data_IF_894197194202
#
_entry.id   IF_894197194202
#
_cell.length_a   1.000
_cell.length_b   1.000
_cell.length_c   1.000
_cell.angle_alpha   90.00
_cell.angle_beta   90.00
_cell.angle_gamma   90.00
#
_symmetry.space_group_name_H-M   'P 1'
#
loop_
_entity.id
_entity.type
_entity.pdbx_description
1 polymer ?
#
# COMPACT_ATOMS: atom_id res chain seq x y z
N UNK A 1 -19.87 -13.94 20.99
CA UNK A 1 -18.45 -14.49 21.71
C UNK A 1 -17.45 -14.40 20.46
N UNK A 2 -17.25 -15.19 20.13
CA UNK A 2 -16.14 -15.28 19.36
C UNK A 2 -15.60 -14.03 18.76
N UNK A 3 -16.39 -13.61 17.57
CA UNK A 3 -15.91 -12.53 17.47
C UNK A 3 -15.41 -10.93 17.68
N UNK A 4 -16.18 -11.03 19.14
CA UNK A 4 -15.50 -9.95 20.01
C UNK A 4 -14.70 -10.31 20.55
N UNK A 5 -14.35 -11.44 20.63
CA UNK A 5 -13.12 -11.65 21.46
C UNK A 5 -11.87 -12.00 20.38
N UNK A 6 -11.72 -11.92 18.98
CA UNK A 6 -11.08 -11.75 18.06
C UNK A 6 -10.95 -9.93 17.72
N UNK A 7 -10.91 -9.43 18.76
CA UNK A 7 -11.09 -7.99 18.53
C UNK A 7 -11.41 -7.42 19.45
N UNK A 8 -10.26 -7.85 20.57
CA UNK A 8 -9.55 -7.47 21.81
C UNK A 8 -11.08 -6.68 22.49
N UNK A 9 -11.81 -7.47 22.45
CA UNK A 9 -13.49 -6.92 23.54
C UNK A 9 -14.09 -5.69 22.75
N UNK A 10 -13.81 -5.41 21.79
CA UNK A 10 -14.16 -3.97 21.02
C UNK A 10 -15.72 -4.43 20.81
N UNK A 11 -16.71 -3.83 21.01
CA UNK A 11 -18.16 -3.89 21.23
C UNK A 11 -18.50 -3.52 19.79
N UNK A 12 -17.54 -2.56 18.75
CA UNK A 12 -18.12 -1.89 17.55
C UNK A 12 -17.24 -2.69 16.55
N UNK A 13 -17.76 -2.90 15.10
CA UNK A 13 -16.44 -3.82 14.19
C UNK A 13 -16.74 -4.97 14.37
N UNK A 14 -16.37 -5.65 13.07
CA UNK A 14 -15.75 -6.91 12.85
C UNK A 14 -14.27 -7.37 12.61
N UNK A 15 -13.98 -8.33 12.92
CA UNK A 15 -12.07 -8.41 12.87
C UNK A 15 -11.81 -8.49 11.18
N UNK A 16 -10.73 -7.61 10.77
CA UNK A 16 -10.39 -7.64 9.39
C UNK A 16 -9.49 -8.38 8.83
N UNK A 17 -9.69 -8.76 7.94
CA UNK A 17 -8.55 -9.92 7.22
C UNK A 17 -8.87 -11.34 7.29
N UNK A 18 -10.10 -11.44 7.69
CA UNK A 18 -10.48 -13.17 7.89
C UNK A 18 -11.71 -12.89 7.55
N UNK A 19 -11.91 -14.23 6.20
CA UNK A 19 -12.88 -14.94 5.64
C UNK A 19 -14.07 -14.70 6.09
N UNK A 20 -14.42 -15.44 7.74
CA UNK A 20 -15.47 -15.25 8.32
C UNK A 20 -15.69 -13.69 8.43
N UNK A 21 -14.84 -12.54 8.57
CA UNK A 21 -15.74 -11.35 8.80
C UNK A 21 -16.44 -10.96 7.42
N UNK A 22 -15.79 -11.50 6.32
CA UNK A 22 -16.79 -10.90 5.18
C UNK A 22 -18.34 -11.51 4.88
N UNK A 23 -18.50 -12.59 5.63
CA UNK A 23 -19.24 -13.93 5.52
C UNK A 23 -20.16 -13.16 6.38
N UNK A 24 -19.86 -12.40 7.84
CA UNK A 24 -20.71 -11.75 8.96
C UNK A 24 -20.93 -10.31 8.24
N UNK A 25 -20.64 -9.92 8.06
CA UNK A 25 -20.19 -8.51 6.76
C UNK A 25 -21.59 -8.42 5.95
N UNK A 26 -21.04 -9.32 4.63
CA UNK A 26 -22.64 -9.69 3.66
C UNK A 26 -23.94 -10.14 4.59
N UNK A 27 -23.68 -10.71 5.99
CA UNK A 27 -25.23 -11.42 6.30
C UNK A 27 -25.92 -10.17 6.79
N UNK A 28 -25.05 -8.95 7.27
CA UNK A 28 -25.81 -7.74 7.82
C UNK A 28 -26.44 -6.87 6.90
N UNK A 29 -25.39 -7.26 5.85
CA UNK A 29 -25.29 -5.99 4.27
C UNK A 29 -27.02 -6.42 3.75
N UNK A 30 -27.41 -8.23 3.57
CA UNK A 30 -28.16 -8.41 3.27
C UNK A 30 -29.85 -8.13 3.77
N UNK A 31 -29.64 -7.81 5.35
CA UNK A 31 -30.51 -7.82 6.50
C UNK A 31 -30.84 -6.14 5.68
N UNK A 32 -29.58 -5.16 5.33
CA UNK A 32 -30.21 -3.82 5.09
C UNK A 32 -30.55 -3.41 4.16
N UNK A 33 -30.15 -4.76 3.07
CA UNK A 33 -30.48 -4.40 1.73
C UNK A 33 -32.41 -4.88 1.37
N UNK A 34 -32.72 -5.82 2.04
CA UNK A 34 -34.27 -6.27 2.48
C UNK A 34 -35.61 -5.02 3.04
N UNK A 35 -34.53 -4.10 4.04
CA UNK A 35 -35.08 -3.17 4.81
C UNK A 35 -35.29 -2.00 3.42
N UNK A 36 -34.30 -1.97 2.99
CA UNK A 36 -34.08 -0.62 1.96
C UNK A 36 -35.54 -1.03 0.81
N UNK A 37 -35.13 -2.32 0.00
CA UNK A 37 -36.20 -2.82 -0.51
C UNK A 37 -37.58 -2.53 -0.41
N UNK A 38 -38.00 -2.76 0.98
CA UNK A 38 -39.03 -2.23 1.30
C UNK A 38 -39.33 -1.31 1.33
N UNK A 39 -38.44 0.06 1.41
CA UNK A 39 -38.88 1.44 1.62
C UNK A 39 -38.63 2.07 0.66
N UNK A 40 -37.85 1.91 -0.72
CA UNK A 40 -37.21 2.78 -1.95
C UNK A 40 -37.42 1.69 -3.03
N UNK A 41 -37.45 0.97 -3.01
CA UNK A 41 -37.38 -0.28 -3.75
C UNK A 41 -36.39 -1.21 -4.46
N UNK A 42 -35.70 -1.79 -5.58
CA UNK A 42 -34.71 -2.36 -5.73
C UNK A 42 -34.13 -1.76 -6.49
N UNK A 43 -34.02 -0.55 -6.82
CA UNK A 43 -33.56 -0.20 -8.35
C UNK A 43 -31.95 1.06 -7.49
N UNK A 44 -31.21 0.05 -6.92
CA UNK A 44 -30.01 0.14 -6.93
C UNK A 44 -28.80 -1.18 -7.35
N UNK A 45 -27.56 -0.79 -7.31
CA UNK A 45 -26.35 -1.70 -7.07
C UNK A 45 -25.17 -1.65 -5.46
N UNK A 46 -25.87 -2.63 -5.09
CA UNK A 46 -24.46 -2.80 -4.05
C UNK A 46 -23.17 -3.73 -4.26
N UNK A 47 -22.28 -3.04 -4.32
CA UNK A 47 -21.05 -3.86 -4.20
C UNK A 47 -20.09 -3.72 -2.88
N UNK A 48 -20.12 -5.01 -1.84
CA UNK A 48 -19.88 -5.39 -0.11
C UNK A 48 -20.53 -3.59 0.06
N UNK A 49 -19.95 -3.17 0.44
CA UNK A 49 -20.44 -1.78 1.39
C UNK A 49 -20.63 -0.43 0.45
N UNK A 50 -20.35 -0.54 -0.67
CA UNK A 50 -20.89 0.77 -1.82
C UNK A 50 -22.29 0.22 -2.20
N UNK A 51 -22.47 1.74 -2.17
CA UNK A 51 -23.90 1.48 -2.76
C UNK A 51 -24.61 2.76 -4.14
N UNK A 52 -24.55 2.23 -5.19
CA UNK A 52 -25.40 3.25 -6.02
C UNK A 52 -26.74 3.43 -6.71
N UNK A 53 -27.23 4.21 -6.43
CA UNK A 53 -28.94 4.55 -6.55
C UNK A 53 -29.38 4.93 -7.66
N UNK A 54 -30.23 4.76 -8.41
CA UNK A 54 -30.67 5.02 -9.89
C UNK A 54 -31.74 6.44 -9.60
N UNK A 55 -31.48 7.88 -9.22
CA UNK A 55 -32.78 8.78 -9.51
C UNK A 55 -33.27 9.30 -10.66
N UNK A 56 -33.98 9.58 -10.21
CA UNK A 56 -35.12 10.48 -11.61
C UNK A 56 -34.93 12.01 -11.01
N UNK A 57 -35.02 12.59 -9.96
CA UNK A 57 -34.86 13.84 -9.17
C UNK A 57 -34.01 14.18 -8.16
N UNK A 58 -33.33 15.22 -7.74
CA UNK A 58 -32.68 15.55 -6.84
C UNK A 58 -33.45 15.40 -5.48
N UNK A 59 -34.60 15.65 -5.42
CA UNK A 59 -35.44 15.35 -4.53
C UNK A 59 -35.60 13.90 -4.07
N UNK A 60 -35.89 12.94 -5.31
CA UNK A 60 -35.78 11.41 -4.80
C UNK A 60 -34.53 10.97 -4.16
N UNK A 61 -33.37 11.71 -4.81
CA UNK A 61 -32.03 11.03 -4.43
C UNK A 61 -32.01 11.58 -2.82
N UNK A 62 -32.34 12.81 -2.33
CA UNK A 62 -32.24 13.56 -1.26
C UNK A 62 -32.89 12.59 -0.16
N UNK A 63 -34.14 11.73 -0.46
CA UNK A 63 -35.21 11.31 0.16
C UNK A 63 -34.95 9.33 0.20
N UNK A 64 -33.84 9.11 -0.66
CA UNK A 64 -33.09 8.06 -0.41
C UNK A 64 -31.69 7.63 0.34
N UNK A 65 -31.50 9.10 0.47
CA UNK A 65 -30.07 8.99 1.25
C UNK A 65 -30.21 9.04 2.79
N UNK A 66 -31.42 9.94 2.82
CA UNK A 66 -32.12 10.03 4.32
C UNK A 66 -32.61 8.87 4.54
N UNK A 67 -33.16 8.05 3.88
CA UNK A 67 -33.60 6.46 4.45
C UNK A 67 -32.35 5.81 4.57
N UNK A 68 -31.58 5.61 3.74
CA UNK A 68 -30.45 5.24 3.77
C UNK A 68 -29.89 4.99 4.99
N UNK A 69 -29.38 5.92 5.68
CA UNK A 69 -28.94 6.67 6.54
C UNK A 69 -29.41 6.07 7.84
N UNK A 70 -30.95 6.45 7.49
CA UNK A 70 -31.89 5.90 8.64
C UNK A 70 -31.77 4.45 8.70
N UNK A 71 -31.65 3.28 7.99
CA UNK A 71 -31.30 2.52 7.86
C UNK A 71 -30.00 1.71 8.44
N UNK A 72 -28.90 2.10 7.92
CA UNK A 72 -27.74 2.51 8.35
C UNK A 72 -27.77 2.24 9.92
N UNK A 73 -28.48 3.80 10.24
CA UNK A 73 -28.32 3.84 11.88
C UNK A 73 -28.52 3.24 12.81
N UNK A 74 -29.99 1.86 12.15
CA UNK A 74 -30.41 1.05 12.89
C UNK A 74 -28.87 -0.17 13.16
N UNK A 75 -28.47 -0.07 12.48
CA UNK A 75 -27.01 -1.23 12.85
C UNK A 75 -25.73 -0.23 13.59
N UNK A 76 -25.97 0.83 13.85
CA UNK A 76 -24.83 1.68 14.28
C UNK A 76 -23.66 1.65 12.74
N UNK A 77 -24.12 1.80 11.93
CA UNK A 77 -22.89 2.35 10.84
C UNK A 77 -23.73 3.41 9.94
N UNK A 78 -22.57 4.34 9.76
CA UNK A 78 -22.96 5.67 9.14
C UNK A 78 -21.54 5.59 8.28
N UNK A 79 -22.77 6.29 7.21
CA UNK A 79 -22.37 6.89 5.80
C UNK A 79 -20.87 7.85 6.02
N UNK A 80 -19.61 7.44 5.65
CA UNK A 80 -18.35 8.15 5.22
C UNK A 80 -19.21 9.67 4.35
N UNK A 81 -19.63 10.89 4.75
CA UNK A 81 -19.66 12.28 4.19
C UNK A 81 -19.05 12.18 3.09
N UNK A 82 -17.51 12.50 2.99
CA UNK A 82 -16.80 13.19 1.95
C UNK A 82 -16.77 11.99 1.03
N UNK A 83 -17.13 10.26 0.96
CA UNK A 83 -17.32 9.95 0.13
C UNK A 83 -18.82 9.79 -0.60
N UNK A 84 -19.90 10.24 0.19
CA UNK A 84 -21.19 10.40 -0.70
C UNK A 84 -21.64 11.46 -1.02
N UNK A 85 -21.84 11.17 -2.39
CA UNK A 85 -22.52 12.65 -3.46
C UNK A 85 -23.46 12.24 -3.93
N UNK A 86 -23.75 13.39 -4.17
CA UNK A 86 -25.43 12.99 -5.10
C UNK A 86 -25.13 13.84 -6.97
N UNK A 87 -24.97 12.76 -7.81
CA UNK A 87 -24.57 13.95 -8.95
C UNK A 87 -25.22 13.72 -9.94
N UNK A 88 -25.09 14.47 -10.67
CA UNK A 88 -26.02 14.88 -12.05
C UNK A 88 -25.53 14.15 -13.51
N UNK A 89 -26.66 13.56 -13.81
CA UNK A 89 -26.38 12.98 -15.04
C UNK A 89 -26.71 13.31 -16.48
N UNK A 90 -26.06 13.53 -17.82
CA UNK A 90 -24.98 12.43 -17.41
C UNK A 90 -23.74 13.16 -17.19
N UNK A 91 -22.72 12.05 -17.15
CA UNK A 91 -21.35 12.52 -16.43
C UNK A 91 -20.48 11.72 -17.24
N UNK A 92 -19.14 12.22 -16.89
CA UNK A 92 -18.04 11.92 -18.16
C UNK A 92 -18.26 10.32 -17.67
N UNK A 93 -17.68 9.25 -18.29
CA UNK A 93 -17.75 8.04 -18.10
C UNK A 93 -16.32 7.43 -17.54
N UNK A 94 -15.52 8.65 -17.78
CA UNK A 94 -13.85 8.32 -17.33
C UNK A 94 -13.58 9.86 -16.98
N UNK A 95 -12.97 9.98 -15.85
CA UNK A 95 -12.16 11.27 -15.75
C UNK A 95 -11.42 11.77 -16.90
N UNK A 96 -11.54 13.43 -16.88
CA UNK A 96 -10.95 14.04 -17.99
C UNK A 96 -9.39 13.88 -18.00
N UNK A 97 -8.89 14.05 -17.02
CA UNK A 97 -7.18 13.76 -16.54
C UNK A 97 -7.39 12.02 -17.46
N UNK A 98 -7.69 10.82 -17.09
CA UNK A 98 -7.37 9.66 -17.53
C UNK A 98 -7.50 9.67 -18.93
N UNK A 99 -8.85 10.37 -19.78
CA UNK A 99 -8.59 10.31 -21.00
C UNK A 99 -7.92 10.75 -21.77
N UNK A 100 -7.33 11.44 -21.14
CA UNK A 100 -5.92 12.97 -21.95
C UNK A 100 -4.79 11.81 -21.98
N UNK A 101 -4.22 11.47 -20.55
CA UNK A 101 -3.46 10.65 -20.70
C UNK A 101 -3.70 9.43 -21.20
N UNK A 102 -4.52 8.76 -21.43
CA UNK A 102 -4.61 7.49 -21.64
C UNK A 102 -4.53 7.90 -23.67
N UNK A 103 -4.44 8.94 -24.02
CA UNK A 103 -4.81 9.29 -25.38
C UNK A 103 -3.21 9.37 -25.48
N UNK A 104 -2.62 10.16 -24.95
CA UNK A 104 -1.29 10.54 -24.77
C UNK A 104 -0.40 9.56 -25.16
N UNK A 105 0.24 9.71 -26.99
CA UNK A 105 0.99 8.46 -27.38
C UNK A 105 2.69 8.81 -26.88
N UNK A 106 3.28 8.41 -25.93
CA UNK A 106 4.22 8.31 -25.57
C UNK A 106 5.10 7.62 -26.44
N UNK A 107 5.86 8.16 -27.65
CA UNK A 107 6.29 7.76 -28.52
C UNK A 107 8.04 7.07 -28.09
N UNK A 108 8.43 6.18 -28.87
CA UNK A 108 9.32 5.83 -28.06
C UNK A 108 10.50 5.52 -29.90
N UNK A 109 10.00 6.35 -30.54
CA UNK A 109 11.25 6.03 -31.78
C UNK A 109 13.00 6.18 -31.69
N UNK A 110 12.98 7.14 -31.57
CA UNK A 110 14.49 7.80 -31.53
C UNK A 110 14.84 8.27 -29.71
N UNK A 111 15.79 8.67 -29.87
CA UNK A 111 16.23 9.39 -28.38
C UNK A 111 15.74 10.83 -28.41
N UNK A 112 16.06 11.16 -29.40
CA UNK A 112 15.88 12.81 -29.41
C UNK A 112 13.88 12.58 -29.26
N UNK A 113 13.20 11.68 -29.94
CA UNK A 113 11.46 12.03 -29.96
C UNK A 113 11.23 11.31 -28.27
N UNK A 114 11.96 10.22 -27.91
CA UNK A 114 11.49 9.63 -26.53
C UNK A 114 11.37 10.48 -25.43
N UNK A 115 12.82 11.76 -24.93
CA UNK A 115 13.06 12.25 -24.15
C UNK A 115 12.15 13.74 -24.16
N UNK A 116 11.45 14.28 -25.47
CA UNK A 116 10.30 14.91 -25.49
C UNK A 116 9.37 14.16 -24.87
N UNK A 117 8.56 12.98 -25.69
CA UNK A 117 7.41 12.22 -25.16
C UNK A 117 7.75 12.18 -23.91
N UNK A 118 8.63 11.79 -23.56
CA UNK A 118 8.38 11.48 -21.46
C UNK A 118 8.30 13.09 -20.82
N UNK A 119 9.41 13.85 -21.09
CA UNK A 119 8.72 15.79 -20.84
C UNK A 119 7.39 15.94 -21.08
N UNK A 120 6.74 15.63 -21.98
CA UNK A 120 5.56 16.38 -22.14
C UNK A 120 4.57 15.85 -21.42
N UNK A 121 4.60 14.34 -21.35
CA UNK A 121 3.75 13.04 -20.83
C UNK A 121 4.21 13.70 -19.07
N UNK A 122 5.37 14.11 -18.83
CA UNK A 122 5.69 14.86 -17.45
C UNK A 122 4.49 15.85 -17.20
N UNK A 123 4.68 16.77 -18.16
CA UNK A 123 4.33 18.00 -17.99
C UNK A 123 2.81 17.93 -17.62
N UNK A 124 2.35 17.13 -19.09
CA UNK A 124 0.53 16.65 -18.95
C UNK A 124 0.66 16.46 -17.68
N UNK A 125 0.97 15.50 -16.61
CA UNK A 125 1.01 14.59 -15.34
C UNK A 125 0.69 15.23 -14.39
N UNK A 126 1.57 16.48 -14.60
CA UNK A 126 1.58 17.68 -13.49
C UNK A 126 0.88 18.68 -13.67
N UNK A 127 0.09 18.84 -14.59
CA UNK A 127 -0.88 19.91 -14.97
C UNK A 127 -2.43 19.05 -14.02
N UNK A 128 -2.82 17.94 -14.27
CA UNK A 128 -3.97 17.31 -14.15
C UNK A 128 -3.80 17.39 -12.21
N UNK A 129 -1.93 16.48 -12.09
CA UNK A 129 -1.98 16.58 -10.57
C UNK A 129 -2.42 17.96 -9.87
N UNK A 130 -1.95 19.43 -10.19
CA UNK A 130 -2.23 20.60 -9.65
C UNK A 130 -3.74 20.95 -9.40
N UNK A 131 -4.72 20.44 -10.74
CA UNK A 131 -6.18 20.23 -10.80
C UNK A 131 -7.16 19.46 -10.13
N UNK A 132 -6.41 18.12 -9.86
CA UNK A 132 -7.04 17.19 -9.50
C UNK A 132 -5.88 16.35 -8.32
N UNK A 133 -5.52 16.60 -7.42
CA UNK A 133 -4.71 16.00 -6.51
C UNK A 133 -5.03 15.17 -5.34
N UNK A 134 -6.10 14.68 -4.94
CA UNK A 134 -6.95 13.46 -4.72
C UNK A 134 -6.59 12.47 -5.34
N UNK A 135 -6.88 12.74 -6.74
CA UNK A 135 -6.92 11.25 -7.80
C UNK A 135 -5.55 10.84 -8.30
N UNK A 136 -5.73 9.44 -8.51
CA UNK A 136 -4.65 8.72 -8.28
C UNK A 136 -3.64 8.66 -9.65
N UNK A 137 -3.34 9.90 -10.19
CA UNK A 137 -2.85 10.50 -11.49
C UNK A 137 -1.31 9.74 -11.34
N UNK A 138 -1.02 10.15 -10.37
CA UNK A 138 0.79 9.79 -10.29
C UNK A 138 0.82 7.93 -10.70
N UNK A 139 0.35 7.15 -9.79
CA UNK A 139 0.19 5.84 -9.95
C UNK A 139 0.34 5.51 -11.77
N UNK A 140 -0.91 6.15 -11.64
CA UNK A 140 -1.26 5.99 -13.40
C UNK A 140 -0.27 6.40 -14.59
N UNK A 141 0.64 7.42 -13.60
CA UNK A 141 1.60 7.92 -14.68
C UNK A 141 2.63 7.38 -15.07
N UNK A 142 3.37 6.54 -13.88
CA UNK A 142 4.22 5.78 -13.37
C UNK A 142 3.54 4.12 -14.14
N UNK A 143 2.37 3.37 -13.92
CA UNK A 143 2.02 2.82 -15.17
C UNK A 143 2.20 2.71 -16.52
N UNK A 144 1.88 3.53 -16.21
CA UNK A 144 2.03 4.45 -18.07
C UNK A 144 3.15 4.05 -19.05
N UNK A 145 3.90 4.92 -18.14
CA UNK A 145 5.44 5.17 -18.78
C UNK A 145 6.63 3.37 -18.18
N UNK A 146 6.35 3.10 -17.50
CA UNK A 146 6.69 1.24 -17.20
C UNK A 146 6.29 0.02 -17.81
N UNK A 147 4.76 0.53 -18.63
CA UNK A 147 4.89 -0.31 -20.00
C UNK A 147 5.51 -0.07 -21.24
N UNK A 148 6.49 0.96 -21.32
CA UNK A 148 7.32 1.44 -22.57
C UNK A 148 9.17 1.03 -21.91
N UNK A 149 9.91 0.40 -23.12
CA UNK A 149 11.32 0.84 -22.82
C UNK A 149 11.99 2.02 -23.01
N UNK A 150 12.53 2.13 -21.71
CA UNK A 150 13.47 3.59 -21.76
C UNK A 150 14.79 3.20 -22.32
N UNK A 151 15.08 3.81 -23.43
CA UNK A 151 16.49 3.95 -23.73
C UNK A 151 17.53 4.46 -22.86
N UNK A 152 18.44 3.55 -22.32
CA UNK A 152 19.71 4.22 -21.74
C UNK A 152 20.34 5.41 -21.66
N UNK A 153 20.59 5.87 -22.78
CA UNK A 153 20.28 7.88 -23.09
C UNK A 153 19.44 8.55 -22.35
N UNK A 154 18.79 8.04 -22.08
CA UNK A 154 17.46 8.42 -21.28
C UNK A 154 16.66 8.25 -20.22
N UNK A 155 17.24 6.91 -19.82
CA UNK A 155 17.50 6.70 -18.17
C UNK A 155 17.50 7.64 -17.43
N UNK A 156 18.69 8.51 -17.10
CA UNK A 156 19.35 9.21 -16.27
C UNK A 156 17.42 10.18 -16.29
N UNK A 157 17.27 10.89 -17.33
CA UNK A 157 15.97 11.21 -17.28
C UNK A 157 14.93 11.16 -16.27
N UNK A 158 14.74 9.70 -16.88
CA UNK A 158 13.29 9.07 -16.73
C UNK A 158 13.30 8.60 -15.30
N UNK A 159 14.69 8.22 -14.88
CA UNK A 159 14.98 8.27 -13.21
C UNK A 159 14.50 9.30 -12.22
N UNK A 160 14.78 10.95 -12.53
CA UNK A 160 14.42 11.84 -12.51
C UNK A 160 13.19 12.04 -12.01
N UNK A 161 12.55 11.74 -12.98
CA UNK A 161 11.05 11.62 -13.41
C UNK A 161 10.49 10.52 -12.17
N UNK A 162 10.73 9.39 -12.22
CA UNK A 162 9.96 8.51 -11.20
C UNK A 162 10.26 9.10 -9.89
N UNK A 163 12.05 9.69 -9.54
CA UNK A 163 11.90 10.15 -8.25
C UNK A 163 11.16 10.96 -7.58
N UNK A 164 11.18 11.96 -8.70
CA UNK A 164 9.95 13.55 -8.45
C UNK A 164 8.71 12.68 -8.09
N UNK A 165 8.13 11.96 -8.88
CA UNK A 165 6.79 11.52 -8.44
C UNK A 165 6.57 10.28 -7.20
N UNK A 166 7.53 9.93 -7.19
CA UNK A 166 8.11 9.34 -5.34
C UNK A 166 7.69 10.19 -4.36
N UNK A 167 8.52 11.31 -4.61
CA UNK A 167 8.65 12.71 -3.65
C UNK A 167 7.00 12.70 -3.78
N UNK A 168 6.69 12.81 -4.70
CA UNK A 168 5.17 13.87 -4.47
C UNK A 168 4.19 13.06 -3.99
N UNK A 169 4.43 11.93 -4.29
CA UNK A 169 3.09 10.68 -3.83
C UNK A 169 3.74 9.51 -3.85
N UNK A 170 4.68 9.25 -2.26
CA UNK A 170 5.49 7.93 -1.74
C UNK A 170 4.75 6.63 -1.88
N UNK A 171 3.62 6.70 -2.36
CA UNK A 171 2.84 5.52 -2.39
C UNK A 171 3.01 4.78 -4.38
N UNK A 172 3.41 5.41 -5.04
CA UNK A 172 3.95 4.94 -5.93
C UNK A 172 5.23 3.82 -5.96
N UNK A 173 6.09 4.33 -4.96
CA UNK A 173 7.33 3.14 -4.66
C UNK A 173 7.54 2.13 -5.08
N UNK A 174 6.63 1.30 -4.59
CA UNK A 174 6.25 -0.39 -4.91
C UNK A 174 6.94 -0.53 -6.19
N UNK A 175 6.06 -0.17 -7.36
CA UNK A 175 6.41 0.38 -8.64
C UNK A 175 7.80 0.59 -9.58
N UNK A 176 7.97 2.05 -8.45
CA UNK A 176 9.26 2.67 -9.11
C UNK A 176 10.51 2.05 -8.75
N UNK A 177 10.58 1.25 -7.65
CA UNK A 177 11.51 0.41 -7.34
C UNK A 177 11.72 -0.99 -8.32
N UNK A 178 10.96 -1.30 -8.41
CA UNK A 178 10.48 -2.58 -9.22
C UNK A 178 11.48 -2.38 -10.29
N UNK A 179 10.81 -1.03 -10.96
CA UNK A 179 11.58 -0.63 -12.51
C UNK A 179 13.10 0.13 -12.37
N UNK A 180 13.41 0.72 -11.14
CA UNK A 180 14.96 0.97 -10.78
C UNK A 180 15.72 -0.61 -10.76
N UNK A 181 15.05 -1.71 -10.11
CA UNK A 181 15.74 -2.88 -9.58
C UNK A 181 15.85 -3.00 -11.56
N UNK A 182 14.52 -3.59 -12.21
CA UNK A 182 14.81 -3.79 -13.65
C UNK A 182 16.18 -3.79 -14.52
N UNK A 183 16.16 -2.33 -14.48
CA UNK A 183 17.10 -1.49 -15.25
C UNK A 183 18.35 -1.46 -15.10
N UNK A 184 18.43 -1.83 -13.18
CA UNK A 184 19.72 -2.13 -12.63
C UNK A 184 20.38 -3.47 -13.32
N UNK A 185 19.24 -4.72 -13.22
CA UNK A 185 19.61 -6.03 -13.46
C UNK A 185 19.76 -5.95 -15.18
N UNK A 186 18.96 -5.06 -15.98
CA UNK A 186 19.31 -4.71 -17.38
C UNK A 186 20.76 -4.65 -17.50
N UNK A 187 21.31 -3.78 -16.42
CA UNK A 187 22.80 -3.18 -17.02
C UNK A 187 23.23 -2.00 -17.31
N UNK A 188 22.18 -1.23 -17.32
CA UNK A 188 21.78 0.21 -16.99
C UNK A 188 22.26 0.92 -16.22
N UNK A 189 23.08 2.23 -16.20
CA UNK A 189 23.43 2.80 -15.37
C UNK A 189 22.45 3.55 -14.65
N UNK A 190 22.48 3.04 -13.54
CA UNK A 190 21.28 3.40 -12.79
C UNK A 190 22.06 4.59 -11.72
N UNK A 191 21.27 5.40 -11.20
CA UNK A 191 22.49 6.84 -9.94
C UNK A 191 21.35 6.18 -9.23
N UNK A 192 21.97 5.26 -8.21
CA UNK A 192 21.85 5.17 -6.87
C UNK A 192 21.89 5.81 -5.85
N UNK A 193 22.74 7.08 -6.13
CA UNK A 193 22.94 7.79 -5.05
C UNK A 193 22.15 8.33 -4.85
N UNK A 194 21.73 9.32 -6.31
CA UNK A 194 19.85 9.71 -6.10
C UNK A 194 18.73 8.59 -5.76
N UNK A 195 19.04 7.70 -6.09
CA UNK A 195 17.43 6.96 -5.49
C UNK A 195 18.06 6.82 -3.71
N UNK A 196 18.85 6.38 -3.37
CA UNK A 196 19.37 6.77 -1.94
C UNK A 196 18.73 7.67 -1.28
N UNK A 197 18.95 9.16 -1.84
CA UNK A 197 19.00 10.27 -1.38
C UNK A 197 17.40 10.41 -1.50
N UNK A 198 16.82 9.91 -2.58
CA UNK A 198 15.05 10.17 -2.42
C UNK A 198 14.83 9.28 -1.01
N UNK A 199 15.17 8.00 -1.66
CA UNK A 199 14.53 6.78 -0.63
C UNK A 199 14.51 7.42 0.94
N UNK A 200 16.19 7.85 1.78
CA UNK A 200 15.98 8.34 2.49
C UNK A 200 15.62 9.42 3.06
N UNK A 201 14.59 10.42 2.18
CA UNK A 201 14.06 11.56 2.60
C UNK A 201 12.91 11.25 2.66
N UNK A 202 12.22 10.01 2.05
CA UNK A 202 10.69 9.75 2.28
C UNK A 202 10.90 9.08 3.40
N UNK A 203 11.56 8.25 3.86
CA UNK A 203 11.66 7.84 5.34
C UNK A 203 11.84 8.65 6.62
N UNK A 204 12.75 9.96 6.28
CA UNK A 204 12.66 10.76 7.15
C UNK A 204 11.24 11.53 7.57
N UNK A 205 11.02 11.63 6.38
CA UNK A 205 9.57 12.64 6.20
C UNK A 205 8.44 11.63 6.52
N UNK A 206 8.39 11.01 6.40
CA UNK A 206 7.12 9.68 6.62
C UNK A 206 6.56 8.98 7.81
N UNK A 207 7.82 8.99 8.62
CA UNK A 207 8.63 8.25 10.28
C UNK A 207 7.77 9.18 11.21
N UNK A 208 7.86 10.47 10.13
CA UNK A 208 7.19 11.82 11.28
C UNK A 208 6.03 12.06 11.36
N UNK A 209 5.63 11.51 10.52
CA UNK A 209 4.14 11.66 10.02
C UNK A 209 2.77 10.12 10.46
N UNK A 210 3.81 9.09 10.98
CA UNK A 210 3.52 7.91 11.23
C UNK A 210 2.72 7.04 9.64
N UNK A 211 3.26 7.62 8.30
CA UNK A 211 2.98 6.64 7.45
C UNK A 211 3.74 5.65 7.14
N UNK A 212 3.56 4.06 7.73
CA UNK A 212 4.28 3.51 8.02
C UNK A 212 4.63 2.12 6.31
N UNK A 213 3.51 2.17 5.78
CA UNK A 213 3.74 2.20 4.24
C UNK A 213 4.71 1.97 3.25
N UNK A 214 4.92 3.43 3.19
CA UNK A 214 5.99 4.22 2.08
C UNK A 214 7.07 4.26 2.87
N UNK A 215 7.18 3.99 4.35
CA UNK A 215 8.67 3.81 5.52
C UNK A 215 9.20 2.38 4.93
N UNK A 216 8.23 1.55 4.45
CA UNK A 216 8.43 0.17 4.92
C UNK A 216 8.88 -0.05 3.35
N UNK A 217 8.01 0.05 2.30
CA UNK A 217 8.26 0.62 0.92
C UNK A 217 9.81 0.85 0.74
N UNK A 218 10.52 2.18 1.44
CA UNK A 218 11.86 2.89 1.04
C UNK A 218 12.80 2.00 1.68
N UNK A 219 12.52 1.51 3.09
CA UNK A 219 13.69 0.77 3.55
C UNK A 219 13.15 -0.93 2.66
N UNK A 220 12.50 -1.36 1.68
CA UNK A 220 12.67 -2.57 1.19
C UNK A 220 13.44 -2.12 -0.11
N UNK A 221 13.43 -0.90 -0.88
CA UNK A 221 13.79 -0.34 -1.95
C UNK A 221 15.62 -0.33 -1.19
N UNK A 222 15.72 0.44 -0.22
CA UNK A 222 16.91 0.43 0.05
C UNK A 222 17.97 -1.37 0.12
N UNK A 223 17.18 -2.48 0.62
CA UNK A 223 17.92 -3.59 1.02
C UNK A 223 17.54 -3.95 -0.67
N UNK A 224 16.95 -3.98 -1.43
CA UNK A 224 16.80 -4.30 -2.49
C UNK A 224 18.33 -3.52 -3.65
N UNK A 225 18.13 -2.85 -3.89
CA UNK A 225 18.94 -1.86 -3.99
C UNK A 225 20.26 -2.04 -3.29
N UNK A 226 20.32 -2.63 -2.66
CA UNK A 226 22.27 -3.03 -1.55
C UNK A 226 22.80 -1.12 -1.13
N UNK A 227 21.75 -0.08 -0.59
CA UNK A 227 21.82 0.95 -0.23
C UNK A 227 22.23 0.96 1.56
N UNK A 228 23.46 1.76 2.04
CA UNK A 228 23.54 1.74 3.57
C UNK A 228 22.56 3.16 3.59
N UNK A 229 22.52 2.68 5.11
CA UNK A 229 21.21 4.18 5.64
C UNK A 229 22.40 5.06 6.57
N UNK A 230 21.70 6.49 5.94
CA UNK A 230 22.99 7.33 6.96
C UNK A 230 21.98 7.75 8.42
N UNK A 231 23.11 8.15 9.18
CA UNK A 231 22.10 8.34 10.32
C UNK A 231 21.58 9.08 11.52
N UNK A 232 21.09 10.13 10.12
CA UNK A 232 19.41 10.51 10.05
C UNK A 232 18.78 9.92 9.72
N UNK A 233 18.36 9.08 9.08
CA UNK A 233 17.06 8.01 8.86
C UNK A 233 17.27 6.77 9.71
N UNK A 234 17.85 6.79 10.08
CA UNK A 234 18.17 5.42 11.15
C UNK A 234 18.21 6.16 12.34
N UNK A 235 18.14 7.49 13.31
CA UNK A 235 17.90 8.39 13.96
C UNK A 235 15.90 8.32 14.17
N UNK A 236 15.38 8.67 13.12
CA UNK A 236 14.07 9.02 12.76
C UNK A 236 13.18 7.20 13.28
N UNK A 237 13.98 6.33 12.53
CA UNK A 237 13.65 4.74 12.18
C UNK A 237 13.19 4.31 13.61
N UNK A 238 14.49 4.29 14.56
CA UNK A 238 14.42 3.99 16.03
C UNK A 238 13.12 4.60 16.96
N UNK A 239 13.06 5.25 16.67
CA UNK A 239 11.67 6.10 17.38
C UNK A 239 10.49 5.50 16.82
N UNK A 240 10.55 4.59 16.00
CA UNK A 240 8.81 3.93 15.31
C UNK A 240 8.37 2.76 15.94
N UNK A 241 7.21 2.70 16.76
CA UNK A 241 6.99 1.11 17.27
C UNK A 241 5.96 0.66 16.00
N UNK A 242 6.77 0.22 15.13
CA UNK A 242 6.16 -0.63 14.16
C UNK A 242 6.84 -2.05 13.93
N UNK A 243 6.36 -3.03 14.41
CA UNK A 243 6.90 -4.34 13.50
C UNK A 243 7.60 -4.89 12.31
N UNK A 244 6.92 -4.25 11.57
CA UNK A 244 7.23 -4.17 9.76
C UNK A 244 8.70 -3.54 9.62
N UNK A 245 8.79 -2.13 10.11
CA UNK A 245 9.29 -1.63 10.38
C UNK A 245 10.87 -1.80 10.47
N UNK A 246 10.75 -2.11 12.14
CA UNK A 246 11.46 -3.07 12.77
C UNK A 246 12.44 -4.17 12.02
N UNK A 247 11.67 -5.05 11.86
CA UNK A 247 12.14 -6.20 10.92
C UNK A 247 12.84 -5.67 9.80
N UNK A 248 12.26 -5.19 8.88
CA UNK A 248 13.02 -4.79 7.54
C UNK A 248 14.01 -3.57 7.88
N UNK A 249 14.27 -2.94 9.31
CA UNK A 249 15.72 -2.38 9.47
C UNK A 249 16.52 -3.59 10.21
N UNK A 250 15.86 -4.52 10.52
CA UNK A 250 17.14 -5.27 11.42
C UNK A 250 17.72 -6.46 10.02
N UNK A 251 16.52 -6.76 9.05
CA UNK A 251 17.28 -7.53 7.77
C UNK A 251 18.16 -6.31 7.10
N UNK A 252 18.36 -4.96 7.06
CA UNK A 252 19.04 -4.35 6.48
C UNK A 252 20.35 -4.26 7.57
N UNK A 253 20.61 -4.03 8.86
CA UNK A 253 21.40 -4.69 9.54
C UNK A 253 22.06 -5.71 9.66
N UNK A 254 21.68 -6.86 9.50
CA UNK A 254 22.05 -8.27 8.96
C UNK A 254 22.61 -8.26 8.18
N UNK A 255 22.22 -7.65 6.59
CA UNK A 255 22.90 -7.89 5.61
C UNK A 255 23.99 -7.14 5.32
N UNK A 256 23.92 -6.06 6.37
CA UNK A 256 25.58 -5.14 6.59
C UNK A 256 25.39 -4.12 5.68
N UNK A 257 23.56 -3.17 5.45
CA UNK A 257 23.69 -1.82 5.04
C UNK A 257 23.55 -0.87 6.65
N UNK A 258 23.60 -1.37 7.73
CA UNK A 258 23.74 -0.24 8.62
C UNK A 258 25.00 -1.39 9.71
N UNK A 259 25.55 -0.71 10.37
CA UNK A 259 26.06 -0.96 11.45
C UNK A 259 25.87 -1.69 12.13
N UNK A 260 26.53 -2.94 12.35
CA UNK A 260 26.60 -4.12 13.68
C UNK A 260 26.45 -3.14 15.00
N UNK A 261 26.85 -2.02 15.11
CA UNK A 261 27.02 -1.41 16.40
C UNK A 261 26.01 -0.62 16.36
N UNK A 262 24.96 -0.23 15.88
CA UNK A 262 23.94 0.75 15.54
C UNK A 262 22.68 -0.58 16.50
N UNK A 263 22.06 0.54 17.74
CA UNK A 263 21.28 0.13 18.77
C UNK A 263 20.06 0.75 18.38
N UNK A 264 18.45 -0.49 18.81
CA UNK A 264 17.62 0.38 18.78
C UNK A 264 17.02 -0.48 19.86
N UNK A 265 17.01 1.28 21.21
CA UNK A 265 16.36 0.41 22.21
C UNK A 265 15.05 0.42 22.48
N UNK A 266 14.33 1.28 21.76
CA UNK A 266 12.61 0.64 21.98
C UNK A 266 12.56 -0.70 21.40
N UNK A 267 12.92 -1.33 19.67
CA UNK A 267 12.78 -2.49 19.85
C UNK A 267 13.50 -3.86 20.27
N UNK A 268 14.69 -3.46 21.11
CA UNK A 268 15.04 -4.49 21.78
C UNK A 268 14.55 -4.12 23.67
N UNK A 269 13.74 -2.73 23.48
CA UNK A 269 12.48 -2.99 25.05
C UNK A 269 11.63 -4.37 24.89
N UNK A 270 11.08 -4.54 23.80
CA UNK A 270 10.29 -5.33 23.34
C UNK A 270 10.30 -6.38 23.09
N UNK A 271 11.60 -7.11 23.57
CA UNK A 271 12.06 -8.65 23.26
C UNK A 271 11.85 -9.46 24.60
N UNK A 272 10.55 -9.44 25.22
CA UNK A 272 9.76 -10.04 26.18
C UNK A 272 8.63 -10.63 25.94
N UNK A 273 8.09 -11.89 27.14
CA UNK A 273 7.35 -12.37 26.90
C UNK A 273 5.52 -12.15 27.00
N UNK A 274 5.66 -10.91 26.52
CA UNK A 274 3.98 -9.91 26.99
C UNK A 274 3.78 -9.77 25.20
N UNK A 275 4.73 -9.28 24.65
CA UNK A 275 4.92 -8.91 23.49
C UNK A 275 4.21 -9.59 22.40
N UNK A 276 4.60 -10.84 23.07
CA UNK A 276 3.94 -11.85 22.52
C UNK A 276 2.29 -12.02 21.87
N UNK A 277 1.90 -11.25 22.81
CA UNK A 277 0.03 -10.73 22.74
C UNK A 277 -0.15 -9.97 22.36
N UNK A 278 0.94 -9.07 21.57
CA UNK A 278 0.15 -7.69 21.61
C UNK A 278 0.65 -7.15 19.72
N UNK A 279 0.37 -5.87 19.16
CA UNK A 279 0.41 -5.63 17.75
C UNK A 279 2.25 -6.28 17.61
N UNK A 280 2.84 -6.08 18.62
CA UNK A 280 4.43 -6.61 18.18
C UNK A 280 4.86 -8.10 18.34
N UNK A 281 3.82 -8.60 18.21
CA UNK A 281 4.33 -9.93 18.64
C UNK A 281 5.48 -10.69 17.24
N UNK A 282 5.03 -10.27 16.05
CA UNK A 282 5.28 -10.68 14.69
C UNK A 282 7.02 -10.34 15.36
N UNK A 283 7.49 -8.93 15.88
CA UNK A 283 8.59 -8.66 15.87
C UNK A 283 9.50 -9.44 16.91
N UNK A 284 8.45 -9.54 17.79
CA UNK A 284 8.81 -10.57 19.27
C UNK A 284 9.50 -12.00 19.13
N UNK A 285 8.94 -12.38 18.47
CA UNK A 285 8.84 -13.75 17.61
C UNK A 285 9.99 -14.13 16.62
N UNK A 286 9.70 -13.35 15.69
CA UNK A 286 10.97 -13.34 14.20
C UNK A 286 12.76 -12.58 14.92
N UNK A 287 12.45 -11.44 15.71
CA UNK A 287 14.12 -10.88 16.20
C UNK A 287 14.79 -11.98 17.01
N UNK A 288 13.96 -12.65 18.08
CA UNK A 288 14.54 -13.83 18.65
C UNK A 288 14.69 -15.12 17.84
N UNK A 289 13.95 -15.30 17.32
CA UNK A 289 14.50 -16.78 16.64
C UNK A 289 15.10 -17.01 15.46
N UNK A 290 15.94 -15.57 15.18
CA UNK A 290 16.93 -14.77 13.87
C UNK A 290 17.73 -14.85 14.55
N UNK A 291 17.87 -14.57 16.06
CA UNK A 291 18.85 -13.92 16.81
C UNK A 291 19.56 -12.19 16.29
N UNK A 292 18.87 -11.67 16.34
CA UNK A 292 18.66 -10.55 15.76
C UNK A 292 18.29 -9.85 16.65
N UNK A 293 17.62 -9.85 17.53
CA UNK A 293 18.04 -8.62 18.97
C UNK A 293 17.92 -10.19 20.22
N UNK A 294 18.49 -9.53 20.91
CA UNK A 294 18.45 -10.81 22.21
C UNK A 294 17.20 -10.38 23.26
N UNK A 295 16.87 -11.37 23.86
CA UNK A 295 15.77 -11.24 24.87
C UNK A 295 15.84 -9.86 25.98
N UNK A 296 15.27 -9.70 26.75
CA UNK A 296 15.49 -8.18 27.79
C UNK A 296 16.31 -8.97 29.05
N UNK A 297 15.51 -10.06 29.28
CA UNK A 297 16.56 -10.97 30.29
C UNK A 297 17.05 -12.44 30.41
N UNK A 298 17.46 -12.49 28.73
CA UNK A 298 18.58 -13.59 28.37
C UNK A 298 17.46 -14.64 28.24
N UNK A 299 16.42 -14.78 28.60
CA UNK A 299 15.61 -16.08 28.21
C UNK A 299 15.26 -16.68 27.21
N UNK A 300 14.95 -17.31 26.32
CA UNK A 300 14.21 -17.98 25.24
C UNK A 300 12.80 -17.79 26.06
N UNK A 301 11.84 -17.07 25.64
CA UNK A 301 10.75 -16.76 25.87
C UNK A 301 9.54 -17.54 24.99
N UNK A 302 10.06 -18.10 24.21
CA UNK A 302 9.11 -18.67 22.84
C UNK A 302 9.02 -20.07 23.56
N UNK A 303 10.06 -20.71 24.51
CA UNK A 303 9.64 -22.44 24.88
C UNK A 303 8.54 -22.05 25.74
N UNK A 304 8.28 -21.22 26.71
CA UNK A 304 7.50 -21.35 28.02
C UNK A 304 6.05 -20.52 27.47
N UNK A 305 5.73 -20.44 26.28
CA UNK A 305 4.13 -20.24 25.68
C UNK A 305 3.53 -20.79 24.90
N UNK A 306 2.47 -21.47 24.79
CA UNK A 306 1.59 -22.85 24.22
C UNK A 306 1.30 -22.01 22.65
N UNK A 307 1.44 -22.73 22.26
CA UNK A 307 0.86 -21.81 20.34
C UNK A 307 2.92 -21.77 20.07
N UNK A 308 3.14 -20.83 20.64
CA UNK A 308 4.67 -20.01 19.78
C UNK A 308 5.45 -21.03 20.32
N UNK A 309 5.73 -22.15 20.93
CA UNK A 309 6.56 -23.65 20.84
C UNK A 309 6.09 -24.05 19.75
N UNK A 310 4.77 -24.42 19.53
CA UNK A 310 4.69 -25.21 18.51
C UNK A 310 5.07 -24.25 17.53
N UNK A 311 5.05 -23.43 17.02
CA UNK A 311 5.29 -22.35 15.73
C UNK A 311 6.94 -22.67 15.92
N UNK A 312 7.82 -22.40 16.94
CA UNK A 312 9.05 -22.81 16.66
C UNK A 312 9.60 -23.65 16.45
N UNK A 313 9.09 -25.39 17.30
CA UNK A 313 9.59 -26.50 16.79
C UNK A 313 8.82 -27.15 15.25
N UNK A 314 8.16 -26.34 14.59
CA UNK A 314 8.17 -26.49 12.98
C UNK A 314 8.64 -25.74 12.51
N UNK A 315 9.21 -24.91 12.56
CA UNK A 315 10.33 -23.65 11.76
C UNK A 315 9.74 -22.59 11.20
N UNK A 316 7.89 -22.31 11.95
CA UNK A 316 7.05 -21.28 10.96
C UNK A 316 8.16 -20.01 10.86
N UNK A 317 7.79 -19.49 10.00
CA UNK A 317 8.68 -18.33 9.55
C UNK A 317 7.67 -17.07 8.98
N UNK A 318 7.39 -16.16 9.12
CA UNK A 318 7.06 -15.11 8.88
C UNK A 318 7.31 -14.07 8.06
N UNK A 319 8.84 -13.98 8.42
CA UNK A 319 9.45 -12.66 7.76
C UNK A 319 10.49 -13.27 6.90
N UNK A 320 10.52 -13.89 5.24
CA UNK A 320 11.48 -14.52 4.81
C UNK A 320 12.18 -14.00 4.05
N UNK A 321 13.48 -13.50 4.41
CA UNK A 321 14.48 -12.80 3.75
C UNK A 321 15.03 -13.29 2.97
N UNK A 322 14.93 -14.93 2.41
CA UNK A 322 15.12 -15.18 0.82
C UNK A 322 14.09 -15.05 -0.42
N UNK A 323 12.69 -14.34 0.05
CA UNK A 323 11.92 -13.89 -1.34
C UNK A 323 12.39 -13.01 -1.82
N UNK A 324 12.99 -11.92 -0.39
CA UNK A 324 13.61 -10.42 -1.26
C UNK A 324 14.87 -10.69 -2.50
N UNK A 325 15.47 -11.56 -1.80
CA UNK A 325 16.54 -12.28 -2.52
C UNK A 325 16.46 -12.66 -4.10
N UNK A 326 14.93 -13.45 -4.30
CA UNK A 326 14.60 -13.99 -5.14
C UNK A 326 13.44 -13.24 -5.82
N UNK A 327 13.36 -11.85 -5.44
CA UNK A 327 12.52 -10.37 -6.13
C UNK A 327 12.60 -10.65 -7.46
N UNK A 328 11.38 -11.14 -8.18
CA UNK A 328 11.24 -10.66 -9.91
C UNK A 328 11.01 -9.63 -10.02
N UNK A 329 11.14 -8.30 -10.37
CA UNK A 329 10.55 -7.27 -11.07
C UNK A 329 9.60 -7.37 -11.94
N UNK A 330 9.71 -8.45 -13.02
CA UNK A 330 9.18 -8.56 -14.07
C UNK A 330 7.50 -9.24 -14.17
N UNK A 331 7.56 -9.89 -12.94
CA UNK A 331 6.37 -10.65 -12.28
C UNK A 331 5.39 -9.76 -11.89
N UNK A 332 4.80 -8.50 -11.53
CA UNK A 332 3.97 -7.91 -10.39
C UNK A 332 3.50 -7.05 -11.62
N UNK A 333 3.30 -6.48 -12.42
CA UNK A 333 2.62 -5.71 -13.60
C UNK A 333 2.19 -5.96 -14.89
N UNK A 334 2.09 -7.07 -15.12
CA UNK A 334 1.52 -7.71 -16.45
C UNK A 334 -0.12 -7.43 -17.05
N UNK A 335 -0.26 -7.05 -15.82
CA UNK A 335 -1.87 -6.77 -15.33
C UNK A 335 -2.44 -5.46 -15.71
N UNK A 336 -1.80 -4.32 -15.68
CA UNK A 336 -2.22 -2.96 -14.99
C UNK A 336 -2.93 -1.84 -15.96
N UNK A 337 -2.21 -2.21 -17.64
CA UNK A 337 -2.33 -2.02 -18.83
C UNK A 337 -3.67 -1.76 -18.87
N UNK A 338 -4.68 -2.61 -18.59
CA UNK A 338 -5.93 -3.12 -18.73
C UNK A 338 -7.41 -2.43 -17.54
N UNK A 339 -7.09 -1.77 -16.49
CA UNK A 339 -7.78 -1.44 -15.58
C UNK A 339 -8.51 -0.17 -16.02
N UNK A 340 -9.77 0.38 -15.41
CA UNK A 340 -10.62 1.26 -15.26
C UNK A 340 -10.17 2.48 -13.98
N UNK A 341 -10.34 3.76 -14.66
CA UNK A 341 -10.03 4.23 -13.41
C UNK A 341 -10.53 4.06 -11.78
N UNK A 342 -11.84 3.35 -11.99
CA UNK A 342 -12.56 3.03 -10.77
C UNK A 342 -11.84 1.42 -10.36
N UNK A 343 -11.59 0.47 -10.76
CA UNK A 343 -10.21 -0.32 -10.96
C UNK A 343 -9.58 0.15 -10.35
N UNK A 344 -8.39 1.11 -10.81
CA UNK A 344 -7.26 1.16 -10.78
C UNK A 344 -7.33 2.12 -9.15
N UNK A 345 -8.69 3.35 -9.07
CA UNK A 345 -8.57 3.81 -7.55
C UNK A 345 -9.06 2.68 -6.56
N UNK A 346 -9.40 1.80 -6.89
CA UNK A 346 -10.30 0.55 -6.17
C UNK A 346 -8.45 -0.29 -5.27
N UNK A 347 -7.32 -0.01 -6.34
CA UNK A 347 -6.66 -1.14 -6.83
C UNK A 347 -5.81 -0.32 -5.87
N UNK A 348 -5.52 0.89 -5.67
CA UNK A 348 -4.93 1.88 -5.15
C UNK A 348 -4.91 1.84 -3.90
N UNK A 349 -6.35 1.98 -3.34
CA UNK A 349 -6.64 2.00 -2.10
C UNK A 349 -6.71 0.47 -1.38
N UNK A 350 -6.55 -0.67 -1.96
CA UNK A 350 -6.07 -1.74 -1.21
C UNK A 350 -4.67 -2.92 -1.77
N UNK A 351 -3.95 -3.15 -0.99
CA UNK A 351 -2.70 -3.94 -0.77
C UNK A 351 -2.57 -5.42 -1.20
N UNK A 352 -3.69 -5.94 -1.73
CA UNK A 352 -3.58 -7.04 -2.13
C UNK A 352 -4.07 -7.11 -4.16
N UNK A 353 -3.23 -7.98 -4.56
CA UNK A 353 -3.48 -8.87 -5.73
C UNK A 353 -4.60 -9.68 -6.33
N UNK A 354 -5.10 -8.91 -7.07
CA UNK A 354 -6.21 -9.89 -7.87
C UNK A 354 -5.71 -11.03 -8.18
N UNK A 355 -5.59 -12.30 -7.48
CA UNK A 355 -5.76 -13.92 -7.96
C UNK A 355 -7.49 -13.94 -8.55
N UNK A 356 -6.97 -13.07 -10.40
CA UNK A 356 -8.13 -13.51 -11.10
C UNK A 356 -8.30 -15.15 -10.83
N UNK A 357 -8.94 -15.64 -10.18
CA UNK A 357 -10.05 -17.11 -11.10
C UNK A 357 -10.63 -17.19 -12.21
N UNK A 358 -10.19 -17.71 -13.33
CA UNK A 358 -10.72 -17.60 -14.65
C UNK A 358 -12.73 -17.59 -14.07
N UNK A 359 -12.83 -16.64 -14.47
CA UNK A 359 -14.72 -17.00 -15.48
C UNK A 359 -14.61 -16.12 -16.59
#
# INVERSE_FOLDING_TARGET
MVVRNGQDQQTKGIPIGSDTSYAIAELIMSEIDEKLVSKIGNNYHRYIDDFEFGCKTLQEAEEILSVLQEVLSSYELELNSSKTKITKLPEEIDPQWLHELQKYNINMSTDAVQKRSLLSFFDLTMNFLEKEPSEPILKYAVIRTSSHIVRANNYPLFQRILLQWATADPSTLPIIIDFIAFYKSAGVNVDLAEVKRTLQFIIIENCRQGHTSEVCWSIFGMILLSQSFDDEALSELKKVENPFIALLTLDARNRGLISSSYNFPLWESLMNKNELKTENWILAYEALRKGWLPSVDGSDYLIDVEGFSTLADNDVEFYSTDLIDQHDPKTNYSYFNRLSAEELRYFVHRDVPLIRLPF
#
